data_IF_955367277977
#
_entry.id   IF_955367277977
#
_cell.length_a   1.000
_cell.length_b   1.000
_cell.length_c   1.000
_cell.angle_alpha   90.00
_cell.angle_beta   90.00
_cell.angle_gamma   90.00
#
_symmetry.space_group_name_H-M   'P 1'
#
loop_
_entity.id
_entity.type
_entity.pdbx_description
1 polymer ?
#
# COMPACT_ATOMS: atom_id res chain seq x y z
N UNK A 1 0.84 -12.11 -30.82
CA UNK A 1 0.24 -11.08 -30.32
C UNK A 1 1.02 -10.83 -28.55
N UNK A 2 1.67 -9.82 -28.48
CA UNK A 2 1.78 -9.70 -26.63
C UNK A 2 0.18 -10.02 -26.28
N UNK A 3 -0.14 -11.14 -25.42
CA UNK A 3 -1.41 -11.32 -24.88
C UNK A 3 -1.41 -9.84 -23.81
N UNK A 4 -2.30 -9.30 -24.55
CA UNK A 4 -2.85 -8.09 -23.01
C UNK A 4 -3.39 -8.36 -22.06
N UNK A 5 -2.78 -8.32 -20.78
CA UNK A 5 -3.25 -8.35 -19.63
C UNK A 5 -4.26 -7.54 -19.31
N UNK A 6 -5.44 -8.07 -19.35
CA UNK A 6 -6.69 -6.93 -18.74
C UNK A 6 -7.24 -7.20 -17.34
N UNK A 7 -6.34 -7.59 -16.51
CA UNK A 7 -6.39 -8.31 -15.27
C UNK A 7 -6.66 -6.96 -14.23
N UNK A 8 -6.60 -7.11 -13.05
CA UNK A 8 -6.80 -6.27 -11.80
C UNK A 8 -5.68 -5.28 -12.27
N UNK A 9 -6.24 -3.51 -12.10
CA UNK A 9 -5.12 -2.67 -12.50
C UNK A 9 -4.77 -1.89 -11.41
N UNK A 10 -5.52 -1.51 -10.31
CA UNK A 10 -4.93 -0.83 -9.30
C UNK A 10 -6.36 -0.59 -8.11
N UNK A 11 -5.91 -0.42 -6.81
CA UNK A 11 -6.89 0.20 -5.78
C UNK A 11 -6.06 1.59 -5.23
N UNK A 12 -6.87 2.20 -4.81
CA UNK A 12 -6.60 3.55 -4.34
C UNK A 12 -7.21 3.43 -3.18
N UNK A 13 -6.67 4.12 -2.10
CA UNK A 13 -7.14 4.80 -0.76
C UNK A 13 -6.72 6.05 -0.63
N UNK A 14 -7.64 6.26 0.22
CA UNK A 14 -7.33 8.12 0.35
C UNK A 14 -6.52 7.86 2.20
N UNK A 15 -5.83 8.62 2.25
CA UNK A 15 -4.44 8.84 2.99
C UNK A 15 -4.63 10.26 4.12
N UNK A 16 -3.79 9.96 5.27
CA UNK A 16 -3.74 11.45 5.61
C UNK A 16 -2.50 11.74 5.43
N UNK A 17 -1.95 11.47 5.19
CA UNK A 17 -0.12 11.95 5.23
C UNK A 17 0.32 10.65 3.70
N UNK A 18 0.80 11.75 2.81
CA UNK A 18 1.39 10.93 1.42
C UNK A 18 2.28 10.10 1.74
N UNK A 19 3.24 10.96 2.49
CA UNK A 19 5.18 10.41 2.53
C UNK A 19 5.21 9.82 3.40
N UNK A 20 4.31 9.52 4.89
CA UNK A 20 4.53 8.68 5.61
C UNK A 20 3.65 7.30 4.89
N UNK A 21 2.33 7.53 4.50
CA UNK A 21 2.09 6.28 3.45
C UNK A 21 2.77 5.85 2.53
N UNK A 22 3.82 6.65 1.73
CA UNK A 22 4.64 6.08 0.66
C UNK A 22 5.82 5.49 1.42
N UNK A 23 6.60 5.91 2.76
CA UNK A 23 7.43 5.06 3.56
C UNK A 23 7.31 3.71 4.02
N UNK A 24 5.92 3.96 4.08
CA UNK A 24 5.30 2.66 4.70
C UNK A 24 5.01 1.29 3.51
N UNK A 25 4.13 1.80 2.81
CA UNK A 25 4.29 1.05 1.44
C UNK A 25 5.87 0.92 0.84
N UNK A 26 7.13 1.38 0.50
CA UNK A 26 8.51 0.99 -0.01
C UNK A 26 8.86 0.32 1.14
N UNK A 27 8.75 0.24 2.59
CA UNK A 27 9.74 -0.72 3.29
C UNK A 27 8.76 -2.04 4.04
N UNK A 28 7.60 -2.04 3.46
CA UNK A 28 7.19 -3.11 4.11
C UNK A 28 6.52 -4.00 2.37
N UNK A 29 5.82 -2.80 1.61
CA UNK A 29 5.57 -3.28 0.64
C UNK A 29 6.26 -3.80 -0.73
N UNK A 30 7.89 -3.28 -0.42
CA UNK A 30 9.01 -3.44 -1.58
C UNK A 30 8.25 -2.40 -3.01
N UNK A 31 7.24 -1.22 -2.69
CA UNK A 31 7.01 -0.74 -3.81
C UNK A 31 7.82 0.85 -4.17
N UNK A 32 7.68 1.03 -5.25
CA UNK A 32 8.19 2.60 -5.87
C UNK A 32 7.09 2.81 -6.12
N UNK A 33 7.65 4.80 -5.76
CA UNK A 33 6.61 5.46 -6.76
C UNK A 33 7.24 5.33 -7.99
N UNK A 34 6.27 5.73 -9.07
CA UNK A 34 5.87 5.74 -10.99
C UNK A 34 5.55 6.52 -11.11
N UNK A 35 4.22 7.43 -10.36
CA UNK A 35 4.19 8.44 -10.72
C UNK A 35 3.81 9.41 -9.42
N UNK A 36 3.91 10.82 -9.63
CA UNK A 36 3.22 11.51 -8.36
C UNK A 36 2.52 13.00 -9.33
N UNK A 37 1.32 13.43 -8.43
CA UNK A 37 0.88 14.90 -8.91
C UNK A 37 0.33 15.47 -7.82
N UNK A 38 0.34 16.41 -7.97
CA UNK A 38 -0.82 17.86 -7.20
C UNK A 38 -1.28 18.48 -7.96
N UNK A 39 -2.72 18.15 -7.95
CA UNK A 39 -3.88 18.91 -8.78
C UNK A 39 -4.15 20.03 -8.17
N UNK A 40 -4.21 20.06 -6.89
CA UNK A 40 -4.70 21.66 -6.20
C UNK A 40 -6.28 21.26 -5.81
N UNK A 41 -6.85 20.54 -5.83
CA UNK A 41 -8.20 20.30 -5.70
C UNK A 41 -8.49 19.66 -3.94
N UNK A 42 -9.32 20.07 -3.36
CA UNK A 42 -9.91 19.54 -1.62
C UNK A 42 -9.48 17.77 -1.88
N UNK A 43 -10.46 17.39 -2.66
CA UNK A 43 -10.54 15.86 -3.08
C UNK A 43 -9.37 15.11 -3.32
N UNK A 44 -8.10 15.77 -3.89
CA UNK A 44 -7.31 15.22 -4.21
C UNK A 44 -5.73 15.90 -4.52
N UNK A 45 -5.29 16.61 -3.29
CA UNK A 45 -3.90 17.42 -2.50
C UNK A 45 -2.83 17.13 -3.72
N UNK A 46 -2.68 15.62 -3.27
CA UNK A 46 -1.35 15.07 -3.47
C UNK A 46 -1.99 13.67 -3.74
N UNK A 47 -1.52 13.06 -5.15
CA UNK A 47 -1.90 11.66 -5.27
C UNK A 47 -0.16 10.80 -5.54
N UNK A 48 0.12 9.94 -5.25
CA UNK A 48 1.00 8.91 -5.66
C UNK A 48 0.26 7.70 -6.41
N UNK A 49 0.93 7.31 -7.18
CA UNK A 49 1.35 5.81 -7.63
C UNK A 49 2.34 4.82 -7.34
N UNK A 50 2.38 3.57 -6.75
CA UNK A 50 3.25 2.88 -6.39
C UNK A 50 2.72 1.51 -6.95
N UNK A 51 4.14 0.97 -7.17
CA UNK A 51 4.35 -0.36 -7.88
C UNK A 51 5.30 -1.19 -7.64
N UNK A 52 5.09 -2.47 -7.46
CA UNK A 52 5.86 -3.38 -7.56
C UNK A 52 6.87 -3.58 -8.82
N UNK A 53 6.55 -2.72 -9.81
CA UNK A 53 7.21 -3.64 -11.02
C UNK A 53 7.13 -4.89 -11.69
N UNK A 54 6.90 -5.73 -11.31
CA UNK A 54 6.80 -6.81 -12.01
C UNK A 54 5.45 -7.49 -12.19
N UNK A 55 4.45 -6.29 -11.69
CA UNK A 55 3.04 -6.92 -12.66
C UNK A 55 2.19 -5.23 -13.10
N UNK A 56 1.44 -5.54 -14.23
CA UNK A 56 0.75 -3.82 -14.37
C UNK A 56 -0.32 -3.66 -13.47
N UNK A 57 0.09 -3.50 -12.09
CA UNK A 57 -0.94 -3.00 -10.94
C UNK A 57 -0.07 -1.73 -10.31
N UNK A 58 -1.33 -1.07 -9.65
CA UNK A 58 -0.67 0.28 -9.08
C UNK A 58 -1.63 0.48 -7.71
N UNK A 59 -0.53 0.55 -6.84
CA UNK A 59 -1.30 1.06 -5.38
C UNK A 59 -1.62 2.66 -5.61
N UNK A 60 -2.76 3.15 -5.37
CA UNK A 60 -2.77 4.61 -5.58
C UNK A 60 -3.19 5.41 -4.20
N UNK A 61 -2.18 6.09 -3.87
CA UNK A 61 -2.49 6.73 -2.35
C UNK A 61 -2.71 8.14 -2.78
N UNK A 62 -3.92 8.77 -2.12
CA UNK A 62 -4.32 9.95 -2.22
C UNK A 62 -4.70 10.99 -0.93
N UNK A 63 -3.72 11.98 -0.83
CA UNK A 63 -4.60 12.54 0.57
C UNK A 63 -5.15 13.99 -0.53
N UNK A 64 -5.99 14.49 0.82
CA UNK A 64 -7.41 14.72 0.40
C UNK A 64 -6.99 16.20 2.10
N UNK A 65 -8.21 17.19 1.67
CA UNK A 65 -7.63 18.15 3.00
C UNK A 65 -9.10 17.43 3.87
N UNK A 66 -9.97 16.75 3.99
CA UNK A 66 -11.22 16.47 4.71
C UNK A 66 -10.73 14.59 4.24
N UNK A 67 -11.01 14.02 5.16
CA UNK A 67 -11.04 12.56 5.06
C UNK A 67 -12.00 11.96 5.89
N UNK A 68 -13.36 12.23 4.43
CA UNK A 68 -14.52 11.71 4.76
C UNK A 68 -15.21 10.36 4.46
N UNK A 69 -14.14 9.90 4.14
CA UNK A 69 -14.54 8.38 3.43
C UNK A 69 -14.45 7.12 4.54
N UNK A 70 -15.53 6.00 4.12
CA UNK A 70 -15.80 5.35 5.04
C UNK A 70 -14.63 4.46 5.52
N UNK A 71 -13.80 4.57 6.47
CA UNK A 71 -12.54 3.52 6.71
C UNK A 71 -12.99 2.49 6.35
N UNK A 72 -11.35 1.49 6.06
CA UNK A 72 -11.63 0.50 5.45
C UNK A 72 -12.23 -0.81 6.77
N UNK A 73 -12.57 -0.34 7.59
CA UNK A 73 -12.57 -0.83 9.16
C UNK A 73 -11.82 -1.96 9.79
N UNK A 74 -12.65 -2.70 10.42
CA UNK A 74 -11.01 -3.84 10.95
C UNK A 74 -10.74 -4.58 10.49
N UNK A 75 -11.46 -5.07 9.53
CA UNK A 75 -11.06 -6.44 8.88
C UNK A 75 -9.98 -5.89 7.34
N UNK A 76 -10.40 -4.35 7.05
CA UNK A 76 -10.25 -4.65 5.71
C UNK A 76 -8.77 -4.33 5.39
N UNK A 77 -7.77 -4.53 4.44
CA UNK A 77 -6.38 -4.91 4.22
C UNK A 77 -6.11 -5.18 2.87
N UNK A 78 -5.17 -4.77 2.57
CA UNK A 78 -4.25 -4.87 1.09
C UNK A 78 -2.95 -6.17 1.61
N UNK A 79 -3.48 -7.07 1.31
CA UNK A 79 -2.34 -8.42 1.23
C UNK A 79 -1.20 -8.29 0.23
N UNK A 80 0.07 -8.44 0.28
CA UNK A 80 1.28 -8.35 -0.53
C UNK A 80 2.39 -9.29 0.28
N UNK A 81 2.74 -9.84 -0.77
CA UNK A 81 3.34 -11.16 -0.83
C UNK A 81 4.59 -11.10 -0.34
N UNK A 82 5.14 -11.75 0.63
CA UNK A 82 6.82 -11.36 0.85
C UNK A 82 7.56 -12.83 0.09
N UNK A 83 8.97 -13.08 -0.26
CA UNK A 83 9.44 -14.00 -1.24
C UNK A 83 9.75 -15.21 -0.05
N UNK A 84 9.49 -15.31 1.00
CA UNK A 84 9.93 -15.72 2.19
C UNK A 84 9.70 -15.74 3.56
N UNK A 85 9.54 -16.59 4.40
CA UNK A 85 9.23 -16.52 5.94
C UNK A 85 9.99 -15.77 6.41
N UNK A 86 11.72 -15.37 6.56
CA UNK A 86 12.52 -14.93 7.28
C UNK A 86 12.41 -13.61 6.58
N UNK A 87 11.48 -13.19 5.58
CA UNK A 87 11.42 -11.28 5.24
C UNK A 87 9.72 -11.41 5.82
N UNK A 88 8.88 -12.45 6.56
CA UNK A 88 7.79 -11.92 6.78
C UNK A 88 8.56 -11.35 8.15
N UNK A 89 9.28 -12.63 9.14
CA UNK A 89 9.80 -12.22 10.15
C UNK A 89 10.52 -10.58 10.52
N UNK A 90 11.18 -10.31 9.58
CA UNK A 90 11.88 -9.64 9.58
C UNK A 90 11.15 -8.07 9.80
N UNK A 91 10.17 -8.05 8.76
CA UNK A 91 9.15 -7.06 8.45
C UNK A 91 8.37 -6.85 10.00
N UNK A 92 8.06 -8.38 10.64
CA UNK A 92 6.98 -8.25 12.02
C UNK A 92 8.19 -7.60 13.06
N UNK A 93 9.68 -7.67 13.08
CA UNK A 93 10.22 -7.30 14.03
C UNK A 93 10.66 -5.70 13.89
N UNK A 94 10.74 -5.28 12.59
CA UNK A 94 10.86 -4.04 12.32
C UNK A 94 8.93 -3.21 12.70
N UNK A 95 7.98 -3.92 12.39
CA UNK A 95 6.63 -2.90 12.89
C UNK A 95 6.43 -3.10 14.12
N UNK A 96 7.36 -3.99 15.24
CA UNK A 96 7.48 -4.22 16.77
C UNK A 96 8.31 -3.26 17.32
N UNK A 97 9.11 -3.07 17.01
CA UNK A 97 10.08 -1.96 17.29
C UNK A 97 9.17 -0.39 16.63
N UNK A 98 8.76 -0.51 15.82
CA UNK A 98 7.79 1.01 15.28
C UNK A 98 6.58 1.13 15.77
N UNK A 99 6.22 -0.22 16.62
CA UNK A 99 4.88 0.34 17.18
C UNK A 99 4.19 0.39 16.72
N UNK A 100 3.98 -0.21 15.54
CA UNK A 100 2.90 -0.21 14.45
C UNK A 100 2.47 -1.50 14.04
N UNK A 101 3.23 -2.85 14.78
CA UNK A 101 2.50 -4.04 14.48
C UNK A 101 0.69 -4.22 14.94
N UNK A 102 -0.32 -4.22 14.05
CA UNK A 102 -1.64 -4.31 14.30
C UNK A 102 -2.04 -5.74 15.36
N UNK A 103 -1.04 -6.96 14.50
CA UNK A 103 -1.77 -8.42 14.83
C UNK A 103 -0.35 -8.81 14.70
N UNK A 104 -0.29 -9.86 15.36
CA UNK A 104 0.60 -10.96 15.32
C UNK A 104 0.46 -12.08 14.00
N UNK A 105 1.65 -12.15 13.33
CA UNK A 105 1.53 -13.08 12.31
C UNK A 105 0.86 -14.33 12.57
N UNK A 106 0.41 -14.99 12.30
CA UNK A 106 -0.46 -16.41 12.01
C UNK A 106 -0.48 -17.31 11.13
N UNK A 107 0.05 -18.68 11.12
CA UNK A 107 -0.04 -19.28 10.12
C UNK A 107 -1.23 -20.25 9.51
N UNK A 108 -1.70 -19.62 9.27
CA UNK A 108 -3.32 -19.60 8.89
C UNK A 108 -3.63 -20.83 7.23
N UNK A 109 -4.07 -22.20 7.47
CA UNK A 109 -3.76 -23.35 6.66
C UNK A 109 -2.70 -24.29 6.43
N UNK A 110 -2.64 -25.23 5.73
CA UNK A 110 -1.79 -26.42 4.84
C UNK A 110 -1.37 -26.11 4.15
#
# INVERSE_FOLDING_TARGET
MKEIDVGFTHVAFVVRDLEKSIDFYSRYAGMVVVHSREPDLPEARKVAWLSDRIRPFALVLVQVDAVTDTPLGNFGHLGVACSSIEEIDNKVAMARMEGILRKEPAQAGE
#
